data_IF_583172661951
#
_entry.id   IF_583172661951
#
_cell.length_a   1.000
_cell.length_b   1.000
_cell.length_c   1.000
_cell.angle_alpha   90.00
_cell.angle_beta   90.00
_cell.angle_gamma   90.00
#
_symmetry.space_group_name_H-M   'P 1'
#
loop_
_entity.id
_entity.type
_entity.pdbx_description
1 polymer ?
#
# COMPACT_ATOMS: atom_id res chain seq x y z
N UNK A 1 -21.11 -1.73 37.92
CA UNK A 1 -21.30 -3.29 36.85
C UNK A 1 -21.92 -2.49 35.76
N UNK A 2 -20.78 -1.67 34.99
CA UNK A 2 -21.42 -1.83 33.59
C UNK A 2 -20.34 -1.95 32.89
N UNK A 3 -19.07 -1.98 33.43
CA UNK A 3 -17.56 -1.04 32.58
C UNK A 3 -17.30 -2.27 31.46
N UNK A 4 -17.79 -3.92 31.57
CA UNK A 4 -17.01 -5.01 31.27
C UNK A 4 -16.98 -4.60 29.67
N UNK A 5 -18.51 -4.73 29.41
CA UNK A 5 -19.53 -4.55 28.30
C UNK A 5 -19.43 -4.04 27.18
N UNK A 6 -18.32 -2.92 27.09
CA UNK A 6 -18.11 -1.97 26.18
C UNK A 6 -16.52 -2.45 25.43
N UNK A 7 -15.74 -3.34 26.06
CA UNK A 7 -14.15 -3.95 25.51
C UNK A 7 -14.45 -5.36 24.80
N UNK A 8 -15.72 -6.14 25.25
CA UNK A 8 -16.39 -7.54 24.76
C UNK A 8 -16.71 -7.52 23.02
N UNK A 9 -15.74 -7.59 22.40
CA UNK A 9 -16.23 -7.91 21.13
C UNK A 9 -15.41 -7.05 20.11
N UNK A 10 -14.62 -6.24 20.33
CA UNK A 10 -13.45 -5.36 19.58
C UNK A 10 -12.34 -6.13 18.94
N UNK A 11 -12.17 -6.29 17.99
CA UNK A 11 -10.91 -6.77 16.94
C UNK A 11 -9.55 -6.08 17.18
N UNK A 12 -8.47 -6.93 17.63
CA UNK A 12 -7.73 -6.39 18.11
C UNK A 12 -6.79 -5.76 16.46
N UNK A 13 -5.94 -4.76 16.85
CA UNK A 13 -5.18 -4.22 16.02
C UNK A 13 -4.09 -5.46 15.76
N UNK A 14 -3.53 -5.73 14.74
CA UNK A 14 -2.17 -6.44 14.50
C UNK A 14 -1.08 -6.08 14.84
N UNK A 15 0.19 -6.87 15.62
CA UNK A 15 1.13 -6.54 15.82
C UNK A 15 2.16 -5.51 15.25
N UNK A 16 1.98 -5.60 14.00
CA UNK A 16 3.00 -4.62 12.81
C UNK A 16 1.93 -3.56 12.97
N UNK A 17 0.44 -3.63 12.97
CA UNK A 17 -0.21 -2.62 12.58
C UNK A 17 -0.15 -1.41 14.07
N UNK A 18 -0.27 -2.16 15.37
CA UNK A 18 0.26 -1.53 16.40
C UNK A 18 1.61 -0.55 16.44
N UNK A 19 2.39 -1.30 15.97
CA UNK A 19 3.91 -0.93 15.48
C UNK A 19 4.20 0.53 14.82
N UNK A 20 3.27 -0.21 13.23
CA UNK A 20 3.52 1.60 12.17
C UNK A 20 2.33 2.30 12.97
N UNK A 21 1.72 2.43 14.12
CA UNK A 21 0.64 3.77 14.26
C UNK A 21 1.11 3.98 15.68
N UNK A 22 2.58 4.24 15.85
CA UNK A 22 3.46 5.13 17.58
C UNK A 22 3.58 6.41 16.90
N UNK A 23 3.95 6.86 18.01
CA UNK A 23 4.32 8.06 17.83
C UNK A 23 6.41 8.05 16.99
N UNK A 24 6.68 6.89 17.13
CA UNK A 24 7.93 6.72 16.58
C UNK A 24 7.78 6.45 14.78
N UNK A 25 6.88 5.67 14.80
CA UNK A 25 6.54 5.87 13.44
C UNK A 25 5.16 5.55 12.57
N UNK A 26 5.13 6.32 11.99
CA UNK A 26 3.96 6.21 11.60
C UNK A 26 3.82 5.99 9.59
N UNK A 27 3.40 5.17 9.27
CA UNK A 27 3.59 4.56 7.68
C UNK A 27 2.26 5.06 6.93
N UNK A 28 2.41 6.06 5.92
CA UNK A 28 1.39 6.02 5.14
C UNK A 28 1.90 5.23 3.91
N UNK A 29 0.52 4.88 2.90
CA UNK A 29 0.90 4.39 1.53
C UNK A 29 0.60 5.16 0.62
N UNK A 30 0.72 5.83 -0.72
CA UNK A 30 -0.10 6.94 -1.11
C UNK A 30 0.25 5.83 -2.61
N UNK A 31 -1.60 5.99 -2.77
CA UNK A 31 -1.56 4.94 -4.31
C UNK A 31 -2.15 6.41 -5.13
N UNK A 32 -1.46 6.91 -6.20
CA UNK A 32 -1.53 7.67 -7.38
C UNK A 32 -2.50 7.38 -8.92
N UNK A 33 -3.12 7.49 -8.75
CA UNK A 33 -4.31 7.03 -10.38
C UNK A 33 -4.04 8.77 -10.85
N UNK A 34 -3.63 8.62 -12.59
CA UNK A 34 -3.80 9.63 -12.95
C UNK A 34 -4.32 9.38 -14.05
N UNK A 35 -5.26 10.65 -14.97
CA UNK A 35 -6.43 10.69 -15.78
C UNK A 35 -5.98 11.95 -17.07
N UNK A 36 -5.96 11.08 -17.97
CA UNK A 36 -6.25 12.47 -19.52
C UNK A 36 -7.66 13.28 -19.21
N UNK A 37 -8.51 12.64 -18.34
CA UNK A 37 -9.25 13.60 -18.41
C UNK A 37 -10.11 13.63 -17.28
N UNK A 38 -10.32 15.09 -16.98
CA UNK A 38 -10.76 15.69 -15.15
C UNK A 38 -11.72 14.89 -14.79
N UNK A 39 -11.75 14.55 -13.45
CA UNK A 39 -12.06 13.79 -12.73
C UNK A 39 -13.50 13.92 -12.49
N UNK A 40 -14.45 13.57 -11.99
CA UNK A 40 -15.70 14.05 -11.71
C UNK A 40 -16.39 13.33 -10.65
N UNK A 41 -15.78 14.42 -9.50
CA UNK A 41 -15.60 13.94 -8.12
C UNK A 41 -17.70 13.70 -7.25
N UNK A 42 -18.49 13.77 -8.21
CA UNK A 42 -20.00 13.29 -7.92
C UNK A 42 -20.33 12.27 -7.46
N UNK A 43 -19.70 11.52 -7.78
CA UNK A 43 -20.32 10.03 -7.57
C UNK A 43 -19.23 9.49 -6.31
N UNK A 44 -18.09 10.20 -6.32
CA UNK A 44 -17.34 9.70 -5.22
C UNK A 44 -17.77 9.04 -3.70
N UNK A 45 -18.81 10.08 -3.57
CA UNK A 45 -19.62 9.67 -2.38
C UNK A 45 -20.34 8.49 -2.45
N UNK A 46 -21.03 7.90 -3.43
CA UNK A 46 -21.99 6.48 -3.94
C UNK A 46 -20.76 5.80 -3.63
N UNK A 47 -19.37 5.99 -4.56
CA UNK A 47 -18.96 4.67 -4.32
C UNK A 47 -18.22 4.60 -3.65
N UNK A 48 -17.37 5.36 -2.44
CA UNK A 48 -17.01 4.79 -0.98
C UNK A 48 -17.96 4.16 -0.46
N UNK A 49 -18.91 4.91 -0.28
CA UNK A 49 -20.14 4.07 0.18
C UNK A 49 -20.98 2.38 0.34
N UNK A 50 -21.03 2.58 -1.03
CA UNK A 50 -21.21 1.41 -1.73
C UNK A 50 -20.41 0.17 -2.00
N UNK A 51 -19.14 0.77 -2.60
CA UNK A 51 -17.94 -0.09 -3.07
C UNK A 51 -17.05 -0.31 -2.18
N UNK A 52 -16.07 0.78 -1.21
CA UNK A 52 -15.10 1.20 -1.24
C UNK A 52 -15.17 0.50 0.53
N UNK A 53 -16.06 1.22 1.00
CA UNK A 53 -16.26 1.12 2.39
C UNK A 53 -16.59 -1.07 2.75
N UNK A 54 -17.63 -1.56 1.81
CA UNK A 54 -17.92 -2.78 2.21
C UNK A 54 -17.08 -3.75 2.01
N UNK A 55 -15.25 -3.65 0.94
CA UNK A 55 -14.29 -4.24 0.84
C UNK A 55 -13.50 -4.60 2.53
N UNK A 56 -13.28 -3.92 3.29
CA UNK A 56 -13.13 -4.48 4.59
C UNK A 56 -13.70 -3.56 5.77
N UNK A 57 -14.19 -4.03 6.21
CA UNK A 57 -14.37 -3.31 8.00
C UNK A 57 -13.88 -2.54 8.41
N UNK A 58 -12.27 -2.34 8.25
CA UNK A 58 -11.14 -1.70 8.76
C UNK A 58 -11.41 -0.49 7.92
N UNK A 59 -12.03 -0.64 6.99
CA UNK A 59 -12.27 1.04 6.30
C UNK A 59 -13.59 1.77 6.78
N UNK A 60 -14.43 1.31 8.23
CA UNK A 60 -15.00 1.69 8.43
C UNK A 60 -14.56 1.65 9.82
N UNK A 61 -13.38 1.72 10.63
CA UNK A 61 -13.15 1.61 11.97
C UNK A 61 -11.56 2.30 12.24
N UNK A 62 -12.03 2.83 13.63
CA UNK A 62 -10.65 3.80 14.16
C UNK A 62 -10.10 3.05 15.17
N UNK A 63 -9.07 3.11 15.31
CA UNK A 63 -7.97 2.46 16.35
C UNK A 63 -8.72 2.92 17.73
N UNK A 64 -8.68 2.26 18.67
CA UNK A 64 -8.83 3.09 20.02
C UNK A 64 -8.07 2.43 21.06
N UNK A 65 -7.50 3.07 22.24
CA UNK A 65 -7.02 2.30 23.10
C UNK A 65 -7.45 1.36 23.91
N UNK A 66 -7.65 -0.06 23.89
CA UNK A 66 -8.27 -0.91 25.09
C UNK A 66 -8.06 -0.77 26.21
N UNK A 67 -8.38 -1.24 27.36
CA UNK A 67 -8.50 -1.01 28.92
C UNK A 67 -7.27 -1.89 29.31
N UNK A 68 -7.14 -2.98 28.55
CA UNK A 68 -5.42 -3.56 28.97
C UNK A 68 -4.12 -2.42 27.93
N UNK A 69 -4.23 -1.76 27.57
CA UNK A 69 -2.97 -0.99 26.94
C UNK A 69 -2.99 -1.76 25.28
N UNK A 70 -3.47 -2.76 25.20
CA UNK A 70 -3.76 -2.91 23.31
C UNK A 70 -4.85 -2.13 22.44
N UNK A 71 -4.07 -1.91 21.29
CA UNK A 71 -5.33 -1.08 20.70
C UNK A 71 -6.41 -2.12 19.64
N UNK A 72 -7.47 -2.06 19.57
CA UNK A 72 -8.59 -2.22 19.24
C UNK A 72 -8.82 -1.79 18.14
N UNK A 73 -9.68 -2.14 17.03
CA UNK A 73 -10.62 -1.71 15.83
C UNK A 73 -11.62 -1.51 16.70
N UNK A 74 -12.13 -0.45 16.25
CA UNK A 74 -14.30 0.08 16.41
C UNK A 74 -14.40 0.57 15.32
N UNK A 75 -15.92 -0.09 15.23
CA UNK A 75 -15.97 -0.11 13.83
C UNK A 75 -17.05 1.80 14.54
N UNK A 76 -17.17 2.28 13.32
CA UNK A 76 -17.76 3.65 13.48
C UNK A 76 -18.44 4.05 12.70
N UNK A 77 -19.65 5.13 12.17
CA UNK A 77 -19.96 5.38 10.82
C UNK A 77 -19.09 6.42 10.16
N UNK A 78 -18.75 6.38 9.07
CA UNK A 78 -17.62 7.13 8.22
C UNK A 78 -18.59 8.50 7.55
N UNK A 79 -17.85 9.54 7.94
CA UNK A 79 -18.67 10.61 7.24
C UNK A 79 -17.40 11.33 6.19
N UNK A 80 -17.86 10.48 5.06
CA UNK A 80 -17.01 11.00 3.69
C UNK A 80 -16.80 12.25 3.20
N UNK A 81 -17.31 13.33 3.65
CA UNK A 81 -16.90 14.60 3.18
C UNK A 81 -15.81 14.80 4.11
N UNK A 82 -15.16 14.33 5.40
CA UNK A 82 -13.83 14.85 5.95
C UNK A 82 -12.91 13.94 5.18
N UNK A 83 -13.39 12.86 4.48
CA UNK A 83 -12.05 11.44 3.62
C UNK A 83 -11.94 12.12 2.37
N UNK A 84 -12.80 12.97 1.79
CA UNK A 84 -12.74 13.21 0.41
C UNK A 84 -12.08 14.90 0.09
N UNK A 85 -11.07 15.20 -0.59
CA UNK A 85 -10.30 16.52 -0.30
C UNK A 85 -10.36 16.04 -1.83
N UNK A 86 -10.90 17.54 -1.98
CA UNK A 86 -10.99 18.35 -3.65
C UNK A 86 -10.40 19.92 -3.58
N UNK A 87 -8.81 19.98 -3.08
CA UNK A 87 -8.63 20.93 -3.75
C UNK A 87 -8.65 21.72 -4.44
N UNK A 88 -9.15 23.10 -4.29
CA UNK A 88 -9.68 24.21 -5.77
C UNK A 88 -8.08 24.72 -6.21
N UNK A 89 -8.31 24.09 -7.08
CA UNK A 89 -6.76 25.34 -8.10
C UNK A 89 -7.43 26.62 -8.06
N UNK A 90 -6.91 27.45 -7.51
CA UNK A 90 -7.33 28.90 -7.95
C UNK A 90 -6.07 29.40 -8.52
N UNK A 91 -5.75 29.15 -9.59
CA UNK A 91 -4.90 30.17 -9.90
C UNK A 91 -5.34 31.73 -10.55
N UNK A 92 -4.41 31.99 -10.15
CA UNK A 92 -5.01 33.92 -9.73
C UNK A 92 -5.27 34.61 -11.23
N UNK A 93 -5.60 33.88 -12.24
CA UNK A 93 -5.48 34.39 -13.72
C UNK A 93 -5.26 32.72 -14.74
N UNK A 94 -6.47 31.99 -14.69
CA UNK A 94 -6.63 31.05 -16.05
C UNK A 94 -5.51 30.31 -16.74
N UNK A 95 -4.21 30.32 -17.10
CA UNK A 95 -2.99 30.13 -16.88
C UNK A 95 -2.19 29.82 -16.45
N UNK A 96 -1.76 29.12 -15.82
CA UNK A 96 -0.80 28.34 -15.06
C UNK A 96 0.10 27.50 -16.12
N UNK A 97 1.19 27.75 -16.73
CA UNK A 97 2.14 26.66 -17.40
C UNK A 97 2.28 25.03 -16.80
N UNK A 98 1.75 24.40 -17.87
CA UNK A 98 1.92 22.98 -17.27
C UNK A 98 3.32 22.47 -16.17
N UNK A 99 4.08 23.33 -16.34
CA UNK A 99 5.10 23.22 -15.47
C UNK A 99 4.88 23.62 -13.80
N UNK A 100 4.38 24.58 -14.13
CA UNK A 100 3.73 25.02 -12.73
C UNK A 100 2.96 24.24 -11.99
N UNK A 101 1.79 23.70 -13.09
CA UNK A 101 0.84 22.43 -12.39
C UNK A 101 1.89 21.59 -11.56
N UNK A 102 2.44 20.97 -12.84
CA UNK A 102 3.03 20.00 -12.05
C UNK A 102 4.06 20.06 -11.04
N UNK A 103 5.01 21.24 -10.95
CA UNK A 103 5.71 21.43 -9.39
C UNK A 103 4.10 21.64 -8.13
N UNK A 104 3.16 22.73 -8.25
CA UNK A 104 1.74 22.22 -7.49
C UNK A 104 1.42 20.74 -7.10
N UNK A 105 1.52 20.34 -7.97
CA UNK A 105 1.08 18.41 -7.80
C UNK A 105 2.24 18.09 -6.68
N UNK A 106 3.55 18.11 -7.68
CA UNK A 106 4.67 16.97 -6.01
C UNK A 106 4.65 17.89 -4.81
N UNK A 107 4.36 19.68 -4.77
CA UNK A 107 4.53 19.86 -3.50
C UNK A 107 3.05 19.68 -3.23
N UNK A 108 2.14 19.36 -3.70
CA UNK A 108 0.64 18.85 -2.52
C UNK A 108 0.79 16.94 -2.62
N UNK A 109 1.28 16.41 -3.36
CA UNK A 109 1.89 14.40 -3.02
C UNK A 109 2.94 14.93 -1.62
N UNK A 110 3.66 16.16 -1.82
CA UNK A 110 4.91 15.60 -0.57
C UNK A 110 4.07 15.97 0.87
N UNK A 111 3.15 17.23 0.70
CA UNK A 111 2.50 17.99 1.83
C UNK A 111 1.56 16.57 2.38
N UNK A 112 0.57 15.89 1.26
CA UNK A 112 -0.28 14.64 2.02
C UNK A 112 0.51 14.02 2.52
N UNK A 113 1.77 13.30 1.88
CA UNK A 113 2.48 12.51 2.54
C UNK A 113 2.78 12.73 3.46
N UNK A 114 3.22 14.17 4.13
CA UNK A 114 4.00 14.35 5.50
C UNK A 114 2.81 14.58 6.57
N UNK A 115 1.66 15.16 6.07
CA UNK A 115 0.77 15.54 6.41
C UNK A 115 -0.41 14.19 7.51
N UNK A 116 -0.48 14.00 8.81
CA UNK A 116 -0.32 12.86 9.95
C UNK A 116 -2.35 12.95 9.74
N UNK A 117 -2.67 11.70 9.81
CA UNK A 117 -4.43 11.28 9.86
C UNK A 117 -5.26 11.99 10.64
N UNK A 118 -6.06 12.55 10.68
CA UNK A 118 -6.94 12.90 11.68
C UNK A 118 -7.23 12.17 12.74
N UNK A 119 -7.47 12.43 13.72
CA UNK A 119 -7.59 11.39 15.24
C UNK A 119 -9.06 11.35 15.34
N UNK A 120 -9.74 9.76 15.49
CA UNK A 120 -10.92 9.32 15.32
C UNK A 120 -11.79 9.43 14.06
N UNK A 121 -11.24 9.23 13.00
CA UNK A 121 -11.59 8.84 11.68
C UNK A 121 -10.64 7.54 10.87
N UNK A 122 -11.56 6.87 10.44
CA UNK A 122 -10.58 5.83 9.91
C UNK A 122 -9.18 6.28 8.40
N UNK A 123 -8.58 5.52 9.03
CA UNK A 123 -7.01 6.27 8.48
C UNK A 123 -6.62 5.87 7.02
N UNK A 124 -7.57 6.48 6.48
CA UNK A 124 -7.50 6.95 4.97
C UNK A 124 -7.92 7.82 4.22
N UNK A 125 -7.38 8.57 3.13
CA UNK A 125 -7.58 9.73 2.79
C UNK A 125 -7.86 9.86 1.23
N UNK A 126 -8.54 10.48 0.03
CA UNK A 126 -8.67 10.36 -0.88
C UNK A 126 -9.04 11.48 -1.48
N UNK A 127 -7.99 12.07 -2.27
CA UNK A 127 -7.69 13.29 -2.58
C UNK A 127 -8.05 13.57 -4.34
N UNK A 128 -8.88 14.50 -4.47
CA UNK A 128 -9.08 14.51 -5.97
C UNK A 128 -8.79 15.94 -6.56
N UNK A 129 -7.63 15.96 -7.48
CA UNK A 129 -7.45 16.81 -8.09
C UNK A 129 -7.74 16.90 -9.57
N UNK A 130 -8.01 18.34 -9.98
CA UNK A 130 -8.50 18.47 -11.26
C UNK A 130 -7.63 19.68 -11.91
N UNK A 131 -5.93 19.08 -12.21
CA UNK A 131 -5.13 20.07 -12.28
C UNK A 131 -4.78 19.76 -13.68
N UNK A 132 -4.61 20.38 -15.18
CA UNK A 132 -3.83 20.20 -16.13
C UNK A 132 -2.45 20.40 -16.01
N UNK A 133 -1.95 19.45 -15.37
CA UNK A 133 -0.39 18.93 -15.11
C UNK A 133 -0.08 18.33 -16.91
N UNK A 134 1.13 18.60 -17.33
CA UNK A 134 1.96 18.02 -18.28
C UNK A 134 1.74 16.77 -18.83
N UNK A 135 1.32 15.42 -17.94
CA UNK A 135 0.74 14.37 -18.60
C UNK A 135 -0.63 13.92 -18.23
N UNK A 136 -1.32 14.86 -17.41
CA UNK A 136 -2.73 14.64 -16.85
C UNK A 136 -3.71 15.55 -16.69
N UNK A 137 -5.13 15.63 -16.66
CA UNK A 137 -5.90 16.60 -16.60
C UNK A 137 -6.64 16.47 -15.10
N UNK A 138 -6.83 15.13 -14.56
CA UNK A 138 -7.05 14.51 -13.18
C UNK A 138 -5.70 13.89 -12.99
N UNK A 139 -5.86 13.48 -11.25
CA UNK A 139 -4.91 12.73 -10.47
C UNK A 139 -6.01 12.65 -9.28
N UNK A 140 -6.06 11.39 -8.40
CA UNK A 140 -6.37 11.14 -7.58
C UNK A 140 -5.52 10.01 -6.78
N UNK A 141 -5.14 10.71 -5.32
CA UNK A 141 -4.31 10.42 -4.71
C UNK A 141 -5.06 9.64 -3.38
N UNK A 142 -4.49 8.42 -3.18
CA UNK A 142 -5.64 7.53 -2.10
C UNK A 142 -4.00 7.81 -1.21
N UNK A 143 -4.53 7.98 -0.20
CA UNK A 143 -3.54 7.84 1.22
C UNK A 143 -3.91 6.82 2.15
N UNK A 144 -3.27 5.92 2.57
CA UNK A 144 -3.47 4.90 3.29
C UNK A 144 -2.95 4.40 4.28
N UNK A 145 -3.05 4.49 5.89
CA UNK A 145 -2.26 4.37 6.57
C UNK A 145 -2.05 2.38 6.70
N UNK A 146 -0.33 1.92 6.72
CA UNK A 146 0.00 0.37 6.65
C UNK A 146 -1.05 -0.63 7.91
N UNK A 147 -1.14 0.15 8.66
CA UNK A 147 -1.85 -0.49 9.62
C UNK A 147 -3.04 -1.38 8.77
N UNK A 148 -3.75 -0.74 8.05
CA UNK A 148 -4.97 -0.98 7.35
C UNK A 148 -4.96 -2.90 7.08
N UNK A 149 -3.85 -2.89 6.03
CA UNK A 149 -3.20 -3.96 5.69
C UNK A 149 -2.00 -3.68 4.42
N UNK A 150 -1.36 -4.81 4.50
CA UNK A 150 -0.25 -5.18 3.44
C UNK A 150 -0.32 -3.95 2.63
N UNK A 151 0.88 -4.25 1.89
CA UNK A 151 0.95 -3.47 -0.08
C UNK A 151 -0.15 -4.27 -1.24
N UNK A 152 0.02 -5.54 -0.82
CA UNK A 152 -0.56 -6.48 -1.51
C UNK A 152 -1.92 -6.42 -1.37
N UNK A 153 -2.77 -6.29 -0.16
CA UNK A 153 -4.23 -6.33 0.40
C UNK A 153 -4.66 -4.89 0.16
N UNK A 154 -3.61 -3.53 0.19
CA UNK A 154 -4.42 -2.67 0.04
C UNK A 154 -4.43 -2.61 -2.16
N UNK A 155 -3.43 -2.56 -2.38
CA UNK A 155 -3.66 -2.61 -4.17
C UNK A 155 -4.72 -3.71 -4.11
N UNK A 156 -5.10 -4.98 -3.78
CA UNK A 156 -6.17 -5.91 -4.29
C UNK A 156 -7.39 -4.95 -4.13
N UNK A 157 -7.34 -4.36 -2.98
CA UNK A 157 -8.81 -3.63 -2.48
C UNK A 157 -9.05 -2.61 -3.30
N UNK A 158 -7.82 -1.63 -3.55
CA UNK A 158 -8.48 -0.23 -4.91
C UNK A 158 -8.78 -0.90 -5.92
N UNK A 159 -8.11 -2.48 -6.27
CA UNK A 159 -8.37 -2.80 -7.76
C UNK A 159 -9.94 -3.22 -7.72
N UNK A 160 -10.35 -3.72 -6.86
CA UNK A 160 -11.85 -4.63 -5.93
C UNK A 160 -12.79 -3.71 -6.71
N UNK A 161 -12.35 -2.30 -6.27
CA UNK A 161 -13.36 -0.86 -6.56
C UNK A 161 -13.66 -0.52 -8.16
N UNK A 162 -13.12 -1.37 -9.18
CA UNK A 162 -12.69 -1.16 -10.43
C UNK A 162 -13.45 -1.75 -11.04
N UNK A 163 -14.40 -1.81 -11.97
CA UNK A 163 -15.05 -2.40 -13.16
C UNK A 163 -14.27 -3.04 -14.26
N UNK A 164 -14.14 -3.99 -15.05
CA UNK A 164 -14.25 -3.89 -16.65
C UNK A 164 -14.73 -3.00 -17.52
N UNK A 165 -13.31 -1.97 -18.19
CA UNK A 165 -14.30 -1.41 -19.35
C UNK A 165 -14.90 -1.73 -20.32
N UNK A 166 -14.53 -3.11 -21.05
CA UNK A 166 -15.89 -3.73 -22.10
C UNK A 166 -16.93 -4.39 -21.65
N UNK A 167 -16.74 -5.31 -20.47
CA UNK A 167 -18.12 -5.22 -19.47
C UNK A 167 -17.89 -4.95 -18.36
N UNK A 168 -18.65 -4.26 -17.64
CA UNK A 168 -18.41 -3.78 -16.12
C UNK A 168 -19.08 -5.02 -15.18
N UNK A 169 -20.03 -6.05 -15.80
CA UNK A 169 -20.63 -6.99 -15.05
C UNK A 169 -19.83 -7.95 -14.88
N UNK A 170 -18.48 -7.83 -15.61
CA UNK A 170 -17.65 -9.05 -15.19
C UNK A 170 -16.38 -8.59 -13.82
N UNK A 171 -15.44 -9.25 -13.08
CA UNK A 171 -15.02 -8.92 -12.19
C UNK A 171 -13.36 -8.41 -12.71
N UNK A 172 -13.02 -7.78 -12.70
CA UNK A 172 -11.53 -7.22 -13.02
C UNK A 172 -10.50 -8.27 -13.04
N UNK A 173 -10.09 -9.18 -14.35
CA UNK A 173 -9.72 -10.32 -14.33
C UNK A 173 -7.95 -10.52 -14.74
N UNK A 174 -7.81 -11.26 -13.64
CA UNK A 174 -5.66 -10.92 -13.51
C UNK A 174 -5.40 -12.00 -14.45
N UNK A 175 -4.60 -12.00 -14.93
CA UNK A 175 -4.16 -13.44 -15.37
C UNK A 175 -3.25 -14.16 -14.53
N UNK A 176 -3.94 -15.93 -14.92
CA UNK A 176 -3.56 -16.49 -13.90
C UNK A 176 -2.69 -17.09 -13.84
N UNK A 177 -1.58 -16.87 -13.23
CA UNK A 177 -0.24 -18.18 -13.39
C UNK A 177 -0.63 -19.35 -13.59
N UNK A 178 -0.65 -19.89 -14.40
CA UNK A 178 -0.69 -21.33 -15.37
C UNK A 178 0.52 -21.88 -14.58
N UNK A 179 0.34 -22.48 -13.38
CA UNK A 179 1.25 -23.24 -12.67
C UNK A 179 1.51 -24.82 -13.68
N UNK A 180 2.84 -24.56 -14.52
CA UNK A 180 2.82 -25.66 -15.37
C UNK A 180 2.88 -27.42 -14.90
N UNK A 181 1.74 -27.85 -14.50
CA UNK A 181 1.53 -29.34 -13.79
C UNK A 181 2.27 -29.87 -15.16
N UNK A 182 3.83 -29.73 -14.06
CA UNK A 182 4.26 -31.45 -14.75
C UNK A 182 3.53 -32.77 -14.31
N UNK A 183 2.52 -33.54 -14.66
CA UNK A 183 2.24 -34.40 -14.35
C UNK A 183 3.24 -35.51 -14.87
N UNK A 184 4.09 -36.44 -14.37
CA UNK A 184 4.56 -37.61 -14.35
C UNK A 184 4.30 -38.21 -13.22
N UNK A 185 3.73 -39.31 -13.01
CA UNK A 185 2.88 -40.38 -12.16
C UNK A 185 4.12 -42.02 -12.54
N UNK A 186 5.20 -41.49 -11.74
CA UNK A 186 5.83 -42.32 -10.89
C UNK A 186 6.71 -42.64 -9.45
N UNK A 187 6.86 -43.30 -8.84
CA UNK A 187 7.15 -43.99 -7.81
C UNK A 187 7.29 -43.68 -6.23
N UNK A 188 6.29 -43.66 -5.44
CA UNK A 188 5.99 -43.37 -4.31
C UNK A 188 7.34 -43.90 -3.08
N UNK A 189 8.24 -44.07 -3.23
CA UNK A 189 9.29 -44.14 -2.03
C UNK A 189 10.87 -43.36 -2.22
N UNK A 190 10.96 -42.77 -3.15
CA UNK A 190 12.13 -41.95 -3.57
C UNK A 190 11.45 -40.17 -3.68
N UNK A 191 10.13 -39.97 -3.73
CA UNK A 191 9.70 -38.60 -3.24
C UNK A 191 9.64 -38.51 -1.90
N UNK A 192 9.60 -39.02 -0.81
CA UNK A 192 9.96 -38.68 0.64
C UNK A 192 11.02 -37.88 0.78
N UNK A 193 11.84 -39.26 0.47
CA UNK A 193 13.62 -38.92 0.74
C UNK A 193 14.08 -37.48 -0.36
N UNK A 194 13.73 -37.45 -1.02
CA UNK A 194 14.09 -35.91 -2.01
C UNK A 194 13.28 -34.92 -1.48
N UNK A 195 12.19 -34.68 -1.06
CA UNK A 195 11.11 -33.80 -0.15
C UNK A 195 11.87 -33.31 0.80
N UNK A 196 12.26 -34.35 2.02
CA UNK A 196 12.86 -33.83 3.29
C UNK A 196 14.17 -33.36 2.86
N UNK A 197 15.46 -33.84 2.02
CA UNK A 197 16.13 -33.37 1.54
C UNK A 197 16.45 -32.18 1.29
N UNK A 198 15.49 -31.83 -0.10
CA UNK A 198 14.80 -30.53 -0.38
C UNK A 198 14.57 -29.53 0.23
N UNK A 199 13.47 -29.78 1.47
CA UNK A 199 13.10 -28.52 2.00
C UNK A 199 14.02 -28.69 3.19
N UNK A 200 14.81 -29.45 4.28
CA UNK A 200 15.43 -29.11 5.12
C UNK A 200 16.88 -28.06 4.85
N UNK A 201 17.42 -28.17 3.61
CA UNK A 201 18.10 -27.24 3.67
C UNK A 201 17.95 -26.05 3.09
N UNK A 202 17.04 -25.30 2.68
CA UNK A 202 15.78 -24.18 2.85
C UNK A 202 15.45 -23.87 3.98
N UNK A 203 15.07 -25.12 4.51
CA UNK A 203 14.29 -24.13 5.60
C UNK A 203 15.30 -23.94 7.05
N UNK A 204 16.49 -24.57 7.22
CA UNK A 204 17.62 -24.64 7.90
C UNK A 204 18.33 -23.52 7.99
N UNK A 205 18.57 -22.52 6.60
CA UNK A 205 18.77 -21.48 5.91
C UNK A 205 17.92 -20.07 6.03
N UNK A 206 16.63 -20.70 6.44
CA UNK A 206 15.21 -19.84 6.23
C UNK A 206 15.64 -19.42 7.65
N UNK A 207 15.72 -19.81 8.48
CA UNK A 207 16.27 -20.40 10.24
C UNK A 207 17.05 -19.65 10.83
N UNK A 208 18.21 -19.94 9.99
CA UNK A 208 19.47 -19.48 10.46
C UNK A 208 19.27 -17.95 10.30
N UNK A 209 18.91 -17.77 8.67
CA UNK A 209 18.90 -16.11 8.61
C UNK A 209 17.86 -15.36 9.47
N UNK A 210 16.46 -15.82 9.81
CA UNK A 210 15.84 -15.20 10.35
C UNK A 210 16.79 -15.06 11.98
N UNK A 211 17.05 -15.91 12.77
CA UNK A 211 18.06 -16.30 13.93
C UNK A 211 19.42 -14.93 13.79
N UNK A 212 19.96 -14.90 12.36
CA UNK A 212 20.61 -13.95 12.55
C UNK A 212 20.35 -12.23 11.85
N UNK A 213 19.06 -12.13 11.78
CA UNK A 213 18.50 -10.79 11.11
C UNK A 213 18.07 -10.78 12.89
N UNK A 214 17.30 -11.72 13.47
CA UNK A 214 17.14 -10.99 15.04
C UNK A 214 18.54 -10.62 15.89
N UNK A 215 19.78 -11.47 16.07
CA UNK A 215 20.62 -11.11 16.18
C UNK A 215 21.21 -9.90 16.31
N UNK A 216 21.39 -9.94 14.86
CA UNK A 216 21.82 -8.38 14.48
C UNK A 216 21.58 -7.08 14.96
N UNK A 217 20.22 -7.32 15.11
CA UNK A 217 18.37 -6.27 15.03
C UNK A 217 18.81 -5.67 16.82
N UNK A 218 19.02 -6.95 17.66
CA UNK A 218 19.22 -6.77 19.18
C UNK A 218 20.68 -6.38 19.62
N UNK A 219 21.71 -7.13 19.00
CA UNK A 219 23.58 -7.10 19.59
C UNK A 219 23.82 -6.36 19.00
N UNK A 220 24.09 -5.95 17.52
CA UNK A 220 24.85 -5.45 16.31
C UNK A 220 24.13 -4.03 16.05
N UNK A 221 25.29 -2.90 16.48
CA UNK A 221 24.79 -1.26 16.10
C UNK A 221 25.15 -1.54 14.48
N UNK A 222 23.91 -0.81 13.55
CA UNK A 222 24.08 -0.89 12.30
C UNK A 222 25.67 -0.34 11.47
N UNK A 223 25.73 -0.67 11.06
CA UNK A 223 26.96 -0.05 9.90
C UNK A 223 26.33 1.71 9.65
N UNK A 224 26.95 2.82 9.49
CA UNK A 224 27.15 3.51 9.13
C UNK A 224 26.84 3.64 7.30
N UNK A 225 25.54 3.71 6.86
CA UNK A 225 25.08 3.19 5.32
C UNK A 225 24.86 4.89 4.99
N UNK A 226 24.97 5.20 4.09
CA UNK A 226 24.45 6.29 3.03
C UNK A 226 23.06 6.47 3.60
N UNK A 227 22.05 5.23 3.19
CA UNK A 227 20.71 5.40 3.64
C UNK A 227 20.38 5.84 5.44
N UNK A 228 21.29 5.64 5.79
CA UNK A 228 21.20 5.94 8.15
C UNK A 228 20.53 7.27 7.83
N UNK A 229 19.61 7.50 7.85
CA UNK A 229 18.67 9.14 8.43
C UNK A 229 19.78 9.25 10.17
N UNK A 230 20.39 10.05 10.13
CA UNK A 230 20.79 10.00 11.72
C UNK A 230 20.09 11.17 12.45
N UNK A 231 19.29 11.64 11.86
CA UNK A 231 18.65 13.17 12.63
C UNK A 231 17.20 12.43 12.78
N UNK A 232 16.77 13.24 13.94
CA UNK A 232 15.65 12.65 14.71
C UNK A 232 14.14 13.70 14.04
N UNK A 233 14.85 14.46 12.98
CA UNK A 233 14.12 15.08 12.48
C UNK A 233 13.74 15.24 10.90
N UNK A 234 12.39 14.53 10.67
CA UNK A 234 11.82 14.17 9.14
C UNK A 234 12.56 15.11 8.43
N UNK A 235 13.42 14.63 7.54
CA UNK A 235 13.61 15.49 6.13
C UNK A 235 12.61 15.79 5.28
N UNK A 236 12.44 16.77 4.19
CA UNK A 236 11.11 16.85 3.80
C UNK A 236 11.25 16.08 2.69
N UNK A 237 9.72 15.68 2.29
CA UNK A 237 9.36 14.46 1.44
C UNK A 237 9.88 14.87 -0.22
N UNK A 238 10.81 14.39 -0.55
CA UNK A 238 10.97 14.43 -1.96
C UNK A 238 10.26 13.39 -2.67
N UNK A 239 9.93 14.03 -4.06
CA UNK A 239 9.16 12.68 -4.98
C UNK A 239 9.84 13.26 -6.38
N UNK A 240 10.44 11.64 -6.58
CA UNK A 240 11.35 11.57 -7.39
C UNK A 240 10.38 10.43 -8.40
N UNK A 241 10.18 10.28 -9.52
CA UNK A 241 9.12 9.65 -10.38
C UNK A 241 10.13 9.02 -11.47
N UNK A 242 9.86 7.26 -11.97
CA UNK A 242 10.59 6.81 -12.57
C UNK A 242 9.62 6.54 -13.43
N UNK A 243 9.44 6.25 -14.65
CA UNK A 243 8.34 6.02 -15.62
C UNK A 243 9.21 4.81 -16.41
N UNK A 244 7.95 3.97 -16.51
CA UNK A 244 7.84 2.58 -17.40
C UNK A 244 7.22 2.29 -18.23
N UNK A 245 7.82 2.03 -19.24
CA UNK A 245 7.11 2.07 -20.92
C UNK A 245 6.07 1.18 -21.07
N UNK A 246 5.06 1.08 -21.51
CA UNK A 246 4.42 -0.48 -21.52
C UNK A 246 5.35 -1.13 -22.66
N UNK A 247 5.68 -0.10 -23.38
CA UNK A 247 6.47 -0.98 -24.87
C UNK A 247 7.37 -2.06 -24.28
N UNK A 248 8.06 -1.59 -23.00
CA UNK A 248 9.91 -1.85 -22.70
C UNK A 248 8.96 -3.16 -21.93
N UNK A 249 7.98 -3.36 -21.36
CA UNK A 249 7.23 -3.99 -20.39
C UNK A 249 7.13 -5.49 -21.48
N UNK A 250 6.07 -5.09 -22.95
CA UNK A 250 5.97 -6.00 -23.80
C UNK A 250 7.37 -6.31 -24.55
N UNK A 251 8.42 -5.75 -25.05
CA UNK A 251 9.63 -6.21 -24.68
C UNK A 251 9.98 -7.32 -24.49
N UNK A 252 10.25 -7.31 -22.82
CA UNK A 252 10.86 -8.17 -21.91
C UNK A 252 9.74 -9.14 -21.82
N UNK A 253 8.38 -8.52 -22.14
CA UNK A 253 7.60 -10.19 -22.01
C UNK A 253 7.59 -10.82 -23.32
N UNK A 254 7.81 -10.17 -24.82
CA UNK A 254 8.89 -11.24 -25.32
C UNK A 254 9.74 -11.69 -25.43
N UNK A 255 10.65 -11.13 -24.94
CA UNK A 255 11.78 -11.93 -24.64
C UNK A 255 12.27 -13.03 -23.89
N UNK A 256 11.59 -12.81 -22.61
CA UNK A 256 11.16 -13.68 -21.92
C UNK A 256 10.52 -14.73 -21.51
N UNK A 257 9.24 -14.67 -22.28
CA UNK A 257 8.62 -15.66 -22.52
C UNK A 257 7.29 -15.60 -21.22
N UNK A 258 7.66 -14.61 -20.62
CA UNK A 258 6.80 -14.52 -19.39
C UNK A 258 5.35 -13.89 -20.04
N UNK A 259 4.60 -14.15 -18.75
CA UNK A 259 3.30 -13.14 -18.61
C UNK A 259 3.82 -11.69 -18.10
N UNK A 260 3.27 -10.99 -18.64
CA UNK A 260 3.22 -9.73 -18.34
C UNK A 260 2.79 -8.90 -16.35
N UNK A 261 1.91 -9.66 -16.39
CA UNK A 261 1.80 -9.96 -14.79
C UNK A 261 2.55 -10.23 -13.76
N UNK A 262 3.69 -11.45 -14.51
CA UNK A 262 4.78 -11.55 -13.85
C UNK A 262 5.82 -10.55 -13.53
N UNK A 263 6.07 -10.03 -14.88
CA UNK A 263 7.09 -8.49 -14.64
C UNK A 263 6.33 -7.47 -13.45
N UNK A 264 5.23 -7.39 -13.68
CA UNK A 264 4.64 -6.01 -12.87
C UNK A 264 4.52 -6.81 -11.30
N UNK A 265 4.42 -7.58 -11.28
CA UNK A 265 4.63 -8.77 -9.89
C UNK A 265 5.81 -8.69 -9.34
N UNK A 266 7.18 -8.94 -10.11
CA UNK A 266 8.65 -8.55 -9.76
C UNK A 266 8.65 -7.27 -9.26
N UNK A 267 8.12 -6.39 -10.29
CA UNK A 267 7.85 -4.78 -9.92
C UNK A 267 7.68 -4.35 -8.98
N UNK A 268 6.26 -5.08 -8.37
CA UNK A 268 5.54 -4.53 -6.93
C UNK A 268 6.28 -5.21 -5.88
N UNK A 269 6.84 -6.44 -6.19
CA UNK A 269 7.47 -7.13 -5.13
C UNK A 269 8.40 -6.45 -4.87
N UNK A 270 9.43 -5.85 -5.83
CA UNK A 270 10.96 -5.16 -5.53
C UNK A 270 10.52 -4.24 -5.14
N UNK A 271 9.46 -3.61 -5.29
CA UNK A 271 9.37 -2.13 -4.78
C UNK A 271 8.73 -2.61 -3.08
N UNK A 272 7.77 -3.52 -2.83
CA UNK A 272 7.31 -4.03 -1.34
C UNK A 272 8.67 -4.15 -1.00
N UNK A 273 9.74 -5.12 -1.43
CA UNK A 273 11.20 -5.70 -0.87
C UNK A 273 11.92 -4.42 -0.43
N UNK A 274 11.70 -3.17 -1.13
CA UNK A 274 12.55 -1.86 -0.74
C UNK A 274 11.99 -1.17 0.47
N UNK A 275 10.46 -1.35 0.11
CA UNK A 275 9.61 -0.82 1.20
C UNK A 275 10.18 -1.36 2.78
N UNK A 276 9.99 -2.59 2.63
CA UNK A 276 9.76 -3.23 3.88
C UNK A 276 11.61 -3.03 4.31
N UNK A 277 12.39 -3.46 3.57
CA UNK A 277 13.90 -3.10 3.51
C UNK A 277 14.37 -1.84 4.44
N UNK A 278 13.93 -0.79 3.29
CA UNK A 278 14.08 0.54 4.57
C UNK A 278 13.16 0.77 5.60
N UNK A 279 12.31 0.51 5.98
CA UNK A 279 11.51 0.33 6.83
C UNK A 279 12.18 -0.25 8.00
N UNK A 280 12.82 -1.69 7.95
CA UNK A 280 13.04 -2.48 8.44
C UNK A 280 14.99 -1.64 8.96
N UNK A 281 15.51 -0.81 8.18
CA UNK A 281 16.48 -0.04 8.44
C UNK A 281 16.21 1.64 9.22
N UNK A 282 14.59 1.76 9.27
CA UNK A 282 14.01 3.09 9.71
C UNK A 282 13.84 2.62 11.30
N UNK A 283 13.53 1.59 11.09
CA UNK A 283 12.81 0.58 12.59
C UNK A 283 13.78 0.82 13.88
N UNK A 284 15.43 0.93 13.07
CA UNK A 284 16.88 0.83 14.00
C UNK A 284 17.80 1.92 14.27
#
# INVERSE_FOLDING_TARGET
MDLTKEDEGLEPVSPLGQYFNSKVMSVSILGILESEIPIDGSQAKSLIKDVFLPINPRFSSIMVMGKKGGKKWKKVEVKVENHVHVPSFSSPKGSSSSSENDSFLKSYIAEVAMQPFQLGQPLWEIHIINCPASEAQGTVIFKLHHALGDGYSLVGALLSCLQRADDPSLPVTFPSVNNFSSANKDDGKIVLRKVVSRCFLPLVNTIRDFGRSVLKSTCVEDDLSPIRCRSESFRPFSLSTITFSLHHIKEIKSRLRVVTNIILKTILSLASCMTHALVDLLAY
#
